data_IF_477054955853
#
_entry.id   IF_477054955853
#
_cell.length_a   1.000
_cell.length_b   1.000
_cell.length_c   1.000
_cell.angle_alpha   90.00
_cell.angle_beta   90.00
_cell.angle_gamma   90.00
#
_symmetry.space_group_name_H-M   'P 1'
#
loop_
_entity.id
_entity.type
_entity.pdbx_description
1 polymer ?
#
# COMPACT_ATOMS: atom_id res chain seq x y z
N UNK A 1 -37.89 20.29 -17.33
CA UNK A 1 -38.43 19.29 -16.15
C UNK A 1 -37.29 20.26 -15.11
N UNK A 2 -37.04 20.58 -13.58
CA UNK A 2 -36.30 21.04 -13.07
C UNK A 2 -36.02 20.26 -11.93
N UNK A 3 -35.23 19.02 -11.47
CA UNK A 3 -35.27 18.39 -10.37
C UNK A 3 -34.78 19.42 -9.06
N UNK A 4 -35.85 19.23 -7.96
CA UNK A 4 -35.72 20.09 -6.75
C UNK A 4 -34.11 19.31 -5.98
N UNK A 5 -33.46 20.60 -5.70
CA UNK A 5 -32.70 20.77 -5.11
C UNK A 5 -32.66 20.78 -3.51
N UNK A 6 -32.43 20.02 -2.85
CA UNK A 6 -32.63 20.05 -1.27
C UNK A 6 -31.49 20.44 -0.73
N UNK A 7 -31.11 21.87 0.39
CA UNK A 7 -29.89 21.97 0.66
C UNK A 7 -30.28 21.88 2.22
N UNK A 8 -29.05 21.19 2.99
CA UNK A 8 -29.15 20.47 4.47
C UNK A 8 -28.18 21.78 4.66
N UNK A 9 -28.83 22.47 6.08
CA UNK A 9 -27.25 23.51 6.10
C UNK A 9 -27.45 22.61 7.96
N UNK A 10 -26.32 22.42 7.71
CA UNK A 10 -25.67 21.65 9.67
C UNK A 10 -24.22 22.74 9.99
N UNK A 11 -24.95 23.04 11.43
CA UNK A 11 -23.94 23.26 12.36
C UNK A 11 -23.10 22.19 13.07
N UNK A 12 -22.03 22.25 13.10
CA UNK A 12 -21.35 21.32 14.12
C UNK A 12 -20.29 22.34 15.33
N UNK A 13 -20.20 21.80 16.43
CA UNK A 13 -19.48 22.46 17.42
C UNK A 13 -18.17 22.09 17.49
N UNK A 14 -17.14 22.58 17.67
CA UNK A 14 -16.04 23.04 17.32
C UNK A 14 -15.26 21.33 17.95
N UNK A 15 -16.02 20.91 19.38
CA UNK A 15 -15.46 19.71 20.18
C UNK A 15 -16.20 18.58 19.86
N UNK A 16 -17.02 18.14 19.01
CA UNK A 16 -17.63 16.86 19.43
C UNK A 16 -17.53 16.20 17.97
N UNK A 17 -17.67 14.73 17.70
CA UNK A 17 -18.13 14.38 16.49
C UNK A 17 -19.47 13.54 16.30
N UNK A 18 -19.69 14.21 14.90
CA UNK A 18 -21.31 14.21 15.14
C UNK A 18 -21.42 13.54 14.08
N UNK A 19 -21.96 11.72 14.48
CA UNK A 19 -22.32 10.97 13.65
C UNK A 19 -22.90 11.32 12.62
N UNK A 20 -23.20 11.53 11.36
CA UNK A 20 -24.20 11.40 10.09
C UNK A 20 -24.31 10.18 9.71
N UNK A 21 -25.69 9.78 9.24
CA UNK A 21 -25.69 8.51 8.61
C UNK A 21 -26.72 9.37 7.50
N UNK A 22 -26.76 8.91 6.45
CA UNK A 22 -27.60 9.24 5.10
C UNK A 22 -27.58 7.98 4.60
N UNK A 23 -28.88 7.29 4.39
CA UNK A 23 -29.38 6.46 3.55
C UNK A 23 -29.67 6.94 2.56
N UNK A 24 -28.82 6.87 1.58
CA UNK A 24 -29.05 6.92 -0.23
C UNK A 24 -28.78 5.93 -1.12
N UNK A 25 -29.55 5.75 -1.90
CA UNK A 25 -29.35 4.70 -3.25
C UNK A 25 -28.83 5.10 -4.12
N UNK A 26 -28.06 6.09 -4.35
CA UNK A 26 -27.05 6.60 -5.44
C UNK A 26 -25.81 7.37 -4.60
N UNK A 27 -24.97 7.89 -5.31
CA UNK A 27 -23.98 8.42 -5.12
C UNK A 27 -24.03 10.06 -4.38
N UNK A 28 -23.20 10.43 -3.33
CA UNK A 28 -23.17 11.21 -2.53
C UNK A 28 -21.66 12.05 -2.61
N UNK A 29 -22.13 13.62 -2.93
CA UNK A 29 -20.99 14.41 -3.30
C UNK A 29 -20.61 15.51 -2.18
N UNK A 30 -19.58 15.59 -1.49
CA UNK A 30 -19.35 16.36 -0.31
C UNK A 30 -18.28 17.63 -0.59
N UNK A 31 -18.74 18.32 -0.32
CA UNK A 31 -18.20 19.65 -0.31
C UNK A 31 -17.79 20.55 0.82
N UNK A 32 -16.58 20.85 1.61
CA UNK A 32 -16.13 21.61 2.20
C UNK A 32 -15.64 23.17 2.25
N UNK A 33 -16.42 23.86 2.12
CA UNK A 33 -15.72 24.74 2.07
C UNK A 33 -15.73 25.79 3.16
N UNK A 34 -14.17 26.55 3.64
CA UNK A 34 -13.29 26.53 4.71
C UNK A 34 -13.31 25.80 5.93
N UNK A 35 -12.48 24.62 5.95
CA UNK A 35 -12.65 24.25 6.28
C UNK A 35 -10.80 23.57 6.62
N UNK A 36 -10.17 24.80 7.51
CA UNK A 36 -8.95 24.59 8.56
C UNK A 36 -8.80 23.21 9.31
N UNK A 37 -8.32 22.33 8.41
CA UNK A 37 -7.71 21.55 9.51
C UNK A 37 -8.29 19.99 8.99
N UNK A 38 -8.67 19.88 7.65
CA UNK A 38 -9.05 18.78 6.72
C UNK A 38 -7.24 18.16 6.68
N UNK A 39 -6.84 17.09 7.63
CA UNK A 39 -5.59 16.65 6.97
C UNK A 39 -6.22 15.36 6.77
N UNK A 40 -6.70 15.29 5.22
CA UNK A 40 -6.21 14.11 4.63
C UNK A 40 -5.17 13.52 5.29
N UNK A 41 -5.27 12.63 6.05
CA UNK A 41 -3.49 12.05 6.95
C UNK A 41 -3.13 11.33 5.18
N UNK A 42 -2.08 12.35 4.69
CA UNK A 42 -1.41 11.65 3.52
C UNK A 42 -0.20 11.36 4.30
N UNK A 43 -0.37 9.81 4.59
CA UNK A 43 0.52 9.02 5.09
C UNK A 43 1.64 8.98 3.82
N UNK A 44 2.60 9.27 3.65
CA UNK A 44 4.10 9.50 3.11
C UNK A 44 4.11 8.36 2.27
N UNK A 45 4.45 8.69 1.01
CA UNK A 45 4.36 7.44 0.01
C UNK A 45 5.36 6.76 0.09
N UNK A 46 5.13 5.07 0.04
CA UNK A 46 6.92 4.58 -0.03
C UNK A 46 6.88 4.58 -1.16
N UNK A 47 8.19 5.36 -1.27
CA UNK A 47 9.61 5.36 -2.17
C UNK A 47 11.01 4.27 -2.45
N UNK A 48 10.43 3.42 -2.08
CA UNK A 48 11.76 1.93 -2.34
C UNK A 48 10.90 1.36 -3.30
N UNK A 49 11.64 0.32 -3.37
CA UNK A 49 11.89 -0.93 -4.81
C UNK A 49 10.27 -1.07 -4.70
N UNK A 50 9.62 -1.85 -5.51
CA UNK A 50 8.80 -1.91 -6.02
C UNK A 50 8.67 -3.99 -6.38
N UNK A 51 9.77 -3.93 -7.01
CA UNK A 51 10.14 -5.55 -7.72
C UNK A 51 11.84 -5.82 -6.26
N UNK A 52 11.44 -7.14 -5.78
CA UNK A 52 12.30 -7.34 -4.85
C UNK A 52 12.62 -9.05 -5.32
N UNK A 53 13.76 -9.06 -5.04
CA UNK A 53 14.27 -10.16 -4.92
C UNK A 53 15.16 -10.88 -4.22
N UNK A 54 14.28 -11.93 -3.26
CA UNK A 54 15.19 -12.45 -1.73
C UNK A 54 16.29 -13.07 -1.72
N UNK A 55 16.81 -12.64 -0.74
CA UNK A 55 18.40 -13.23 -0.49
C UNK A 55 18.52 -14.07 0.43
N UNK A 56 19.07 -14.76 1.09
CA UNK A 56 19.59 -15.33 1.90
C UNK A 56 19.65 -14.28 3.35
N UNK A 57 20.26 -13.44 2.92
CA UNK A 57 20.24 -12.37 3.93
C UNK A 57 19.09 -12.09 4.76
N UNK A 58 18.52 -11.83 3.62
CA UNK A 58 16.95 -11.03 3.59
C UNK A 58 17.13 -9.18 3.79
N UNK A 59 15.90 -9.01 3.74
CA UNK A 59 15.92 -7.21 3.26
C UNK A 59 14.45 -7.08 4.45
N UNK A 60 14.96 -5.57 4.80
CA UNK A 60 13.56 -5.12 5.23
C UNK A 60 12.96 -3.43 4.54
N UNK A 61 11.88 -3.73 3.86
CA UNK A 61 11.36 -2.51 3.08
C UNK A 61 10.81 -1.35 4.21
N UNK A 62 11.28 -0.32 3.97
CA UNK A 62 10.47 0.33 5.17
C UNK A 62 9.51 1.01 4.76
N UNK A 63 7.95 0.20 4.97
CA UNK A 63 7.03 0.81 4.82
C UNK A 63 5.94 1.09 5.68
N UNK A 64 6.32 1.31 7.07
CA UNK A 64 5.64 1.46 7.89
C UNK A 64 5.28 3.11 7.95
N UNK A 65 4.08 2.50 8.42
CA UNK A 65 2.87 3.95 7.94
C UNK A 65 2.99 4.77 6.80
N UNK A 66 3.57 4.37 5.63
CA UNK A 66 3.33 4.22 4.23
C UNK A 66 2.33 4.02 3.08
N UNK A 67 1.92 4.47 2.01
CA UNK A 67 1.14 4.48 1.12
C UNK A 67 1.60 3.83 0.30
N UNK A 68 1.28 2.84 -0.58
CA UNK A 68 1.81 2.59 -1.58
C UNK A 68 1.07 2.82 -3.03
N UNK A 69 1.86 2.90 -4.18
CA UNK A 69 0.75 3.23 -4.96
C UNK A 69 0.66 2.30 -6.32
N UNK A 70 1.68 1.42 -5.97
CA UNK A 70 1.58 0.22 -7.46
C UNK A 70 1.68 -1.08 -6.73
N UNK A 71 1.13 -1.94 -6.95
CA UNK A 71 1.72 -3.86 -6.42
C UNK A 71 3.37 -3.99 -6.18
N UNK A 72 3.21 -4.54 -4.99
CA UNK A 72 4.38 -5.09 -4.71
C UNK A 72 4.78 -6.84 -5.62
N UNK A 73 5.69 -6.16 -6.32
CA UNK A 73 6.28 -7.76 -6.93
C UNK A 73 7.01 -8.21 -6.30
N UNK A 74 7.67 -9.65 -5.74
CA UNK A 74 8.39 -10.54 -4.74
C UNK A 74 8.74 -11.69 -6.27
N UNK A 75 9.53 -11.62 -6.79
CA UNK A 75 10.53 -13.13 -6.96
C UNK A 75 10.74 -13.94 -6.30
N UNK A 76 10.67 -14.86 -6.99
CA UNK A 76 11.42 -16.23 -6.36
C UNK A 76 13.05 -15.76 -6.39
N UNK A 77 13.63 -16.69 -4.76
CA UNK A 77 14.49 -16.68 -4.71
C UNK A 77 15.55 -17.35 -5.13
N UNK A 78 17.07 -16.99 -6.00
CA UNK A 78 17.35 -17.75 -6.55
C UNK A 78 18.24 -19.05 -5.84
N UNK A 79 17.56 -20.12 -7.08
CA UNK A 79 18.05 -21.52 -6.99
C UNK A 79 18.54 -22.00 -7.75
N UNK A 80 19.70 -22.76 -7.50
CA UNK A 80 20.22 -23.98 -8.30
C UNK A 80 20.87 -25.25 -8.15
N UNK A 81 20.74 -26.11 -8.33
CA UNK A 81 21.05 -27.18 -8.53
C UNK A 81 22.19 -27.51 -9.12
N UNK A 82 23.40 -27.99 -9.11
CA UNK A 82 24.49 -28.80 -9.53
C UNK A 82 25.14 -30.07 -8.86
N UNK A 83 25.51 -30.71 -9.82
CA UNK A 83 26.08 -31.80 -9.74
C UNK A 83 27.63 -31.90 -9.27
N UNK A 84 28.18 -32.86 -8.10
CA UNK A 84 28.80 -32.93 -7.49
C UNK A 84 30.00 -33.59 -7.01
N UNK A 85 31.06 -33.64 -6.83
CA UNK A 85 32.09 -34.80 -6.96
C UNK A 85 31.82 -36.27 -6.04
N UNK A 86 30.30 -36.44 -5.41
CA UNK A 86 29.93 -37.34 -4.57
C UNK A 86 29.22 -37.92 -5.83
N UNK A 87 28.87 -37.32 -6.91
CA UNK A 87 27.61 -38.25 -7.83
C UNK A 87 26.48 -37.89 -7.44
N UNK A 88 25.97 -36.97 -6.83
CA UNK A 88 25.09 -36.49 -6.28
C UNK A 88 24.87 -35.09 -6.63
N UNK A 89 23.62 -34.20 -6.49
CA UNK A 89 23.58 -32.66 -6.50
C UNK A 89 23.42 -32.13 -5.49
N UNK A 90 24.05 -30.43 -5.18
CA UNK A 90 23.91 -29.83 -4.29
C UNK A 90 23.06 -28.62 -4.92
N UNK A 91 22.30 -28.15 -4.20
CA UNK A 91 21.51 -26.95 -3.78
C UNK A 91 21.87 -25.83 -2.80
N UNK A 92 21.77 -25.00 -4.11
CA UNK A 92 22.77 -23.45 -3.77
C UNK A 92 21.14 -22.29 -3.86
N UNK A 93 20.34 -21.94 -2.58
CA UNK A 93 19.70 -21.28 -2.28
C UNK A 93 19.79 -20.33 -1.90
N UNK A 94 19.36 -18.66 -2.61
CA UNK A 94 19.66 -17.24 -1.97
C UNK A 94 21.21 -16.92 -2.11
N UNK A 95 21.67 -17.59 -2.99
CA UNK A 95 23.69 -16.98 -2.62
C UNK A 95 23.80 -17.02 -4.39
N UNK A 96 25.11 -17.13 -4.33
CA UNK A 96 25.57 -16.79 -5.90
C UNK A 96 26.47 -17.95 -6.44
N UNK A 97 26.88 -18.87 -7.91
CA UNK A 97 27.77 -19.94 -7.76
C UNK A 97 28.50 -18.78 -8.80
N UNK A 98 29.90 -18.84 -8.16
CA UNK A 98 30.88 -18.12 -8.15
C UNK A 98 31.69 -19.81 -9.37
N UNK A 99 31.21 -19.15 -11.03
CA UNK A 99 32.10 -20.23 -11.48
C UNK A 99 33.20 -19.89 -12.14
N UNK A 100 34.04 -21.00 -11.86
CA UNK A 100 35.79 -20.55 -11.83
C UNK A 100 35.83 -21.39 -13.18
#
# INVERSE_FOLDING_TARGET
>A
MISPRATIHLTVSQDNAVPLSIMQNDEITLTAENCAGLSQGTAPVYAGDYEVTPSAEGEVLKTAQKTMRKDLTIHPIPYFEVSNTAGGDTVFIGGEIERS
#
